data_IF_894572290666
#
_entry.id   IF_894572290666
#
_cell.length_a   1.000
_cell.length_b   1.000
_cell.length_c   1.000
_cell.angle_alpha   90.00
_cell.angle_beta   90.00
_cell.angle_gamma   90.00
#
_symmetry.space_group_name_H-M   'P 1'
#
loop_
_entity.id
_entity.type
_entity.pdbx_description
1 polymer ?
#
# COMPACT_ATOMS: atom_id res chain seq x y z
N UNK A 1 80.52 28.04 4.23
CA UNK A 1 79.60 29.05 6.04
C UNK A 1 78.03 28.33 6.12
N UNK A 2 78.67 27.52 6.94
CA UNK A 2 77.54 26.72 7.52
C UNK A 2 76.59 27.37 8.39
N UNK A 3 75.39 27.25 8.39
CA UNK A 3 74.48 27.21 9.45
C UNK A 3 73.41 26.07 9.36
N UNK A 4 73.56 25.41 10.36
CA UNK A 4 72.83 24.00 10.66
C UNK A 4 70.80 24.67 10.87
N UNK A 5 70.44 23.32 10.26
CA UNK A 5 68.94 23.07 9.96
C UNK A 5 68.06 22.83 11.74
N UNK A 6 67.24 23.66 12.34
CA UNK A 6 66.26 23.98 13.44
C UNK A 6 65.34 22.57 13.12
N UNK A 7 65.29 21.08 13.75
CA UNK A 7 63.84 20.26 13.75
C UNK A 7 62.90 20.91 14.78
N UNK A 8 61.63 20.58 14.22
CA UNK A 8 60.42 20.63 15.20
C UNK A 8 60.60 19.89 16.13
N UNK A 9 60.50 20.30 16.98
CA UNK A 9 59.56 19.57 18.43
C UNK A 9 58.59 18.51 18.14
N UNK A 10 58.27 17.25 18.20
CA UNK A 10 56.76 16.34 18.34
C UNK A 10 55.74 17.30 18.99
N UNK A 11 54.74 17.13 18.49
CA UNK A 11 53.28 17.01 19.10
C UNK A 11 52.74 15.84 19.21
N UNK A 12 52.78 15.38 20.73
CA UNK A 12 52.43 14.81 21.39
C UNK A 12 50.59 14.82 21.23
N UNK A 13 49.64 13.78 21.12
CA UNK A 13 48.19 13.97 20.97
C UNK A 13 47.27 13.21 20.23
N UNK A 14 48.02 11.75 20.37
CA UNK A 14 47.18 10.84 20.18
C UNK A 14 45.72 11.09 20.40
N UNK A 15 44.50 11.42 20.04
CA UNK A 15 42.87 11.19 20.36
C UNK A 15 42.48 9.91 20.56
N UNK A 16 42.22 9.80 22.34
CA UNK A 16 41.64 8.65 22.58
C UNK A 16 40.27 7.95 22.33
N UNK A 17 40.90 6.91 21.20
CA UNK A 17 39.97 6.33 19.98
C UNK A 17 38.67 5.48 21.37
N UNK A 18 38.59 5.44 22.62
CA UNK A 18 37.92 4.18 23.42
C UNK A 18 36.31 4.37 23.86
N UNK A 19 35.88 5.75 23.24
CA UNK A 19 34.49 5.73 23.72
C UNK A 19 33.54 5.80 22.58
N UNK A 20 33.80 5.60 21.28
CA UNK A 20 33.20 5.09 19.98
C UNK A 20 32.75 4.05 20.18
N UNK A 21 33.09 3.16 20.24
CA UNK A 21 32.42 2.05 19.95
C UNK A 21 31.04 1.40 20.72
N UNK A 22 31.70 1.93 22.00
CA UNK A 22 30.14 2.20 23.06
C UNK A 22 28.81 2.52 23.06
N UNK A 23 29.09 3.58 22.41
CA UNK A 23 28.23 4.32 21.86
C UNK A 23 27.08 3.86 20.46
N UNK A 24 28.40 3.74 19.60
CA UNK A 24 27.75 2.84 18.52
C UNK A 24 26.89 1.43 18.77
N UNK A 25 27.55 1.09 19.55
CA UNK A 25 26.48 -0.42 20.47
C UNK A 25 25.35 0.24 20.98
N UNK A 26 25.38 1.02 21.94
CA UNK A 26 24.34 1.78 22.09
C UNK A 26 23.01 2.03 20.94
N UNK A 27 23.29 2.92 20.02
CA UNK A 27 22.42 3.37 19.57
C UNK A 27 22.17 2.35 18.26
N UNK A 28 22.63 1.44 18.45
CA UNK A 28 22.21 0.49 17.59
C UNK A 28 21.00 -0.58 17.90
N UNK A 29 21.21 -0.95 19.72
CA UNK A 29 20.27 -1.59 20.39
C UNK A 29 19.02 -0.91 20.34
N UNK A 30 19.31 0.65 21.21
CA UNK A 30 18.16 1.17 20.97
C UNK A 30 17.51 1.69 19.41
N UNK A 31 17.91 1.66 18.23
CA UNK A 31 17.26 1.55 16.76
C UNK A 31 16.73 0.39 16.70
N UNK A 32 17.18 -1.06 16.90
CA UNK A 32 16.22 -2.38 16.82
C UNK A 32 14.93 -2.27 17.84
N UNK A 33 15.15 -2.27 18.74
CA UNK A 33 14.36 -1.81 20.38
C UNK A 33 13.56 -0.84 19.48
N UNK A 34 13.86 0.29 18.99
CA UNK A 34 12.38 0.84 19.06
C UNK A 34 11.90 0.73 17.69
N UNK A 35 12.35 0.41 16.55
CA UNK A 35 11.74 -0.56 15.39
C UNK A 35 10.87 -1.53 15.98
N UNK A 36 11.56 -2.68 16.58
CA UNK A 36 10.22 -3.71 17.13
C UNK A 36 8.90 -3.09 17.85
N UNK A 37 9.58 -2.25 18.94
CA UNK A 37 8.40 -1.78 19.43
C UNK A 37 7.33 -0.50 18.74
N UNK A 38 8.05 0.03 17.69
CA UNK A 38 6.95 0.89 16.67
C UNK A 38 6.33 -0.11 16.16
N UNK A 39 6.46 -1.21 15.48
CA UNK A 39 5.79 -2.11 14.65
C UNK A 39 4.78 -3.27 16.03
N UNK A 40 5.04 -3.60 16.39
CA UNK A 40 4.23 -4.07 17.54
C UNK A 40 3.34 -3.01 17.75
N UNK A 41 3.19 -1.73 18.20
CA UNK A 41 2.10 -1.01 18.82
C UNK A 41 1.42 -0.54 17.58
N UNK A 42 1.83 -0.28 16.12
CA UNK A 42 1.14 -0.46 14.69
C UNK A 42 0.63 -1.68 14.79
N UNK A 43 0.80 -2.98 15.44
CA UNK A 43 0.11 -4.28 14.83
C UNK A 43 -1.12 -4.57 16.17
N UNK A 44 -0.94 -3.54 17.24
CA UNK A 44 -1.62 -4.47 18.34
C UNK A 44 -2.82 -3.41 18.66
N UNK A 45 -2.65 -1.85 18.20
CA UNK A 45 -3.60 -0.85 17.88
C UNK A 45 -4.41 -0.58 19.22
N UNK A 46 -4.78 -1.55 20.10
CA UNK A 46 -5.50 -1.03 21.50
C UNK A 46 -4.77 -1.79 22.38
N UNK A 47 -4.37 -0.63 23.05
CA UNK A 47 -3.44 -0.89 24.59
C UNK A 47 -5.00 -0.63 25.22
N UNK A 48 -4.80 -1.39 26.87
CA UNK A 48 -5.86 -1.13 27.64
C UNK A 48 -6.00 0.20 28.00
N UNK A 49 -5.05 1.25 28.24
CA UNK A 49 -4.97 2.60 28.67
C UNK A 49 -5.00 3.87 27.34
N UNK A 50 -4.80 3.57 26.31
CA UNK A 50 -4.13 4.18 25.12
C UNK A 50 -4.87 3.53 24.59
N UNK A 51 -5.42 4.85 23.59
CA UNK A 51 -5.72 4.64 21.45
C UNK A 51 -4.84 4.81 20.98
N UNK A 52 -4.09 3.63 20.37
CA UNK A 52 -2.95 4.29 19.77
C UNK A 52 -3.23 3.54 18.26
N UNK A 53 -3.67 4.87 17.30
CA UNK A 53 -4.05 4.28 15.80
C UNK A 53 -2.43 4.03 15.10
N UNK A 54 -2.24 3.67 13.92
CA UNK A 54 -0.77 3.24 13.64
C UNK A 54 -0.31 4.57 13.16
N UNK A 55 -0.92 5.78 12.46
CA UNK A 55 -0.01 6.71 12.34
C UNK A 55 0.40 7.42 13.34
N UNK A 56 0.01 7.33 15.02
CA UNK A 56 0.20 7.76 16.39
C UNK A 56 1.38 6.70 17.17
N UNK A 57 1.14 5.78 16.43
CA UNK A 57 2.49 4.63 16.48
C UNK A 57 3.28 4.80 16.59
N UNK A 58 3.54 5.33 14.58
CA UNK A 58 5.09 5.67 13.68
C UNK A 58 5.36 6.78 14.17
N UNK A 59 4.65 7.54 14.47
CA UNK A 59 5.03 9.03 14.89
C UNK A 59 6.11 8.77 16.28
N UNK A 60 5.35 8.30 17.20
CA UNK A 60 6.16 8.21 18.29
C UNK A 60 8.02 7.43 18.19
N UNK A 61 7.65 6.35 17.32
CA UNK A 61 8.60 5.71 16.94
C UNK A 61 9.90 6.40 16.13
N UNK A 62 9.26 7.61 15.24
CA UNK A 62 9.78 8.52 14.59
C UNK A 62 10.51 9.55 15.45
N UNK A 63 10.13 9.77 16.46
CA UNK A 63 10.75 10.58 17.50
C UNK A 63 11.90 10.28 18.50
N UNK A 64 11.13 8.72 19.22
CA UNK A 64 12.31 8.30 19.56
C UNK A 64 12.97 7.88 18.85
N UNK A 65 13.42 7.40 17.95
CA UNK A 65 14.56 7.35 17.09
C UNK A 65 15.41 8.70 16.65
N UNK A 66 15.19 9.98 16.92
CA UNK A 66 15.84 10.97 17.36
C UNK A 66 16.29 11.06 18.55
N UNK A 67 15.14 11.26 19.58
CA UNK A 67 15.53 11.72 21.11
C UNK A 67 16.39 10.00 21.76
N UNK A 68 16.36 9.51 21.06
CA UNK A 68 17.55 8.02 21.65
C UNK A 68 19.25 8.52 20.84
N UNK A 69 19.15 9.62 19.91
CA UNK A 69 20.50 9.37 19.14
C UNK A 69 20.37 8.57 18.16
N UNK A 70 19.40 7.49 17.52
CA UNK A 70 20.08 7.35 16.55
C UNK A 70 20.06 7.59 14.90
N UNK A 71 18.89 8.97 15.13
CA UNK A 71 19.31 9.81 13.97
C UNK A 71 19.22 11.20 14.52
N UNK A 72 20.09 12.21 14.04
CA UNK A 72 20.28 13.83 13.91
C UNK A 72 18.64 14.23 13.03
N UNK A 73 17.77 15.08 13.98
CA UNK A 73 16.95 15.99 13.39
C UNK A 73 17.06 15.59 11.72
N UNK A 74 18.35 16.39 11.41
CA UNK A 74 18.76 16.45 9.89
C UNK A 74 18.61 15.34 9.27
N UNK A 75 19.37 14.47 9.65
CA UNK A 75 19.00 12.80 8.93
C UNK A 75 17.33 12.19 9.41
N UNK A 76 16.61 12.68 10.15
CA UNK A 76 15.30 12.25 10.05
C UNK A 76 14.49 12.85 9.34
N UNK A 77 14.62 14.41 9.10
CA UNK A 77 13.73 15.57 7.74
C UNK A 77 13.94 14.92 6.04
N UNK A 78 15.73 14.80 6.26
CA UNK A 78 16.01 13.71 5.19
C UNK A 78 16.13 12.92 4.54
N UNK A 79 15.40 11.81 5.36
CA UNK A 79 14.94 10.62 5.19
C UNK A 79 13.05 10.38 4.85
N UNK A 80 12.39 11.39 4.75
CA UNK A 80 11.43 12.09 4.25
C UNK A 80 11.45 11.72 2.80
N UNK A 81 10.61 10.63 1.85
CA UNK A 81 10.53 10.55 0.77
C UNK A 81 9.78 12.15 0.08
N UNK A 82 9.64 12.87 -0.14
CA UNK A 82 9.06 13.66 -0.54
C UNK A 82 8.18 13.82 -1.76
N UNK A 83 8.88 13.07 -3.01
CA UNK A 83 8.11 12.25 -3.70
C UNK A 83 6.95 11.71 -3.78
N UNK A 84 7.25 10.58 -2.85
CA UNK A 84 5.88 10.10 -2.64
C UNK A 84 4.96 10.66 -1.87
N UNK A 85 5.13 11.74 -0.77
CA UNK A 85 3.99 12.33 -0.21
C UNK A 85 3.58 13.32 -1.15
N UNK A 86 4.47 13.66 -1.97
CA UNK A 86 3.43 14.92 -2.85
C UNK A 86 2.77 13.97 -3.97
N UNK A 87 2.94 12.83 -4.38
CA UNK A 87 2.50 11.92 -5.27
C UNK A 87 0.76 11.43 -4.97
N UNK A 88 0.86 10.98 -3.32
CA UNK A 88 -0.32 10.60 -2.31
C UNK A 88 -1.02 12.10 -2.22
N UNK A 89 -0.50 13.38 -2.00
CA UNK A 89 -1.21 14.29 -2.15
C UNK A 89 -1.98 14.94 -3.06
N UNK A 90 -1.33 14.77 -4.21
CA UNK A 90 -1.89 15.34 -5.54
C UNK A 90 -3.28 14.24 -5.89
N UNK A 91 -3.06 12.72 -6.06
CA UNK A 91 -4.00 11.75 -5.84
C UNK A 91 -5.05 12.21 -5.40
N UNK A 92 -5.35 12.38 -3.88
CA UNK A 92 -5.83 12.54 -2.63
C UNK A 92 -6.71 14.29 -2.95
N UNK A 93 -6.21 14.59 -3.40
CA UNK A 93 -6.97 15.97 -3.72
C UNK A 93 -8.03 16.02 -4.76
N UNK A 94 -7.41 15.20 -6.43
CA UNK A 94 -8.17 14.89 -6.90
C UNK A 94 -9.56 13.85 -6.58
N UNK A 95 -9.34 12.49 -5.77
CA UNK A 95 -10.15 11.89 -5.31
C UNK A 95 -11.16 12.42 -4.40
N UNK A 96 -10.70 13.27 -3.68
CA UNK A 96 -11.56 14.08 -2.85
C UNK A 96 -12.26 14.84 -3.20
N UNK A 97 -12.41 15.60 -4.45
CA UNK A 97 -13.51 15.84 -5.33
C UNK A 97 -14.47 14.81 -5.61
N UNK A 98 -13.67 13.83 -6.21
CA UNK A 98 -14.50 12.56 -6.86
C UNK A 98 -15.20 12.56 -5.77
N UNK A 99 -14.92 12.28 -4.22
CA UNK A 99 -15.72 11.61 -3.52
C UNK A 99 -16.75 12.96 -2.90
N UNK A 100 -16.61 13.82 -2.74
CA UNK A 100 -17.33 15.24 -2.77
C UNK A 100 -18.56 15.10 -4.05
N UNK A 101 -18.07 15.02 -5.00
CA UNK A 101 -19.09 14.89 -6.28
C UNK A 101 -20.06 13.40 -6.13
N UNK A 102 -19.84 12.60 -5.32
CA UNK A 102 -20.25 11.17 -4.79
C UNK A 102 -20.23 10.11 -6.34
N UNK A 103 -19.09 10.28 -6.34
CA UNK A 103 -18.70 9.47 -7.96
C UNK A 103 -18.65 7.88 -7.21
N UNK A 104 -17.79 7.80 -6.12
CA UNK A 104 -17.85 6.09 -6.06
C UNK A 104 -19.00 5.65 -5.56
N UNK A 105 -20.11 6.22 -4.66
CA UNK A 105 -21.36 5.71 -4.63
C UNK A 105 -22.43 5.51 -5.68
N UNK A 106 -22.46 6.62 -6.79
CA UNK A 106 -22.74 6.34 -7.72
C UNK A 106 -22.70 4.89 -8.83
N UNK A 107 -20.95 5.08 -9.04
CA UNK A 107 -20.66 4.16 -9.56
C UNK A 107 -20.84 2.71 -8.88
N UNK A 108 -20.73 2.34 -7.54
CA UNK A 108 -20.86 1.19 -6.97
C UNK A 108 -22.28 0.50 -6.99
N UNK A 109 -23.06 1.87 -6.86
CA UNK A 109 -25.00 1.73 -7.40
C UNK A 109 -24.86 1.33 -8.41
N UNK A 110 -24.31 2.33 -9.36
CA UNK A 110 -24.88 1.95 -11.34
C UNK A 110 -24.19 0.41 -11.42
N UNK A 111 -23.67 -0.07 -11.09
CA UNK A 111 -23.01 -1.37 -11.02
C UNK A 111 -24.52 -3.00 -10.74
N UNK A 112 -25.03 -2.06 -9.12
CA UNK A 112 -24.99 -3.14 -8.28
C UNK A 112 -26.77 -3.28 -8.81
N UNK A 113 -27.49 -1.91 -9.40
CA UNK A 113 -28.53 -2.03 -9.90
C UNK A 113 -29.17 -2.99 -11.07
N UNK A 114 -27.64 -3.31 -11.85
CA UNK A 114 -28.15 -4.15 -12.94
C UNK A 114 -27.88 -5.41 -12.83
N UNK A 115 -27.25 -5.83 -11.14
CA UNK A 115 -27.07 -7.35 -10.91
C UNK A 115 -28.32 -7.79 -10.46
N UNK A 116 -28.31 -9.45 -10.90
CA UNK A 116 -29.84 -10.09 -10.62
C UNK A 116 -29.67 -11.31 -9.97
N UNK A 117 -28.10 -11.80 -9.36
CA UNK A 117 -27.79 -12.91 -8.94
C UNK A 117 -26.71 -12.82 -8.17
N UNK A 118 -27.18 -13.60 -7.19
CA UNK A 118 -25.43 -13.56 -5.92
C UNK A 118 -24.23 -13.88 -6.48
N UNK A 119 -24.21 -14.67 -7.48
CA UNK A 119 -22.73 -15.04 -7.96
C UNK A 119 -22.57 -13.74 -8.92
N UNK A 120 -23.22 -12.92 -9.69
CA UNK A 120 -22.94 -11.96 -10.35
C UNK A 120 -22.59 -10.25 -9.62
N UNK A 121 -23.64 -10.35 -8.65
CA UNK A 121 -22.83 -9.45 -7.19
C UNK A 121 -21.54 -9.62 -6.85
N UNK A 122 -21.18 -10.80 -6.78
CA UNK A 122 -19.97 -11.26 -6.35
C UNK A 122 -18.51 -11.28 -7.58
N UNK A 123 -19.01 -11.65 -8.41
CA UNK A 123 -18.21 -10.89 -9.93
C UNK A 123 -17.95 -8.99 -10.10
N UNK A 124 -19.28 -8.77 -9.73
CA UNK A 124 -19.55 -7.30 -9.80
C UNK A 124 -18.62 -6.40 -8.48
N UNK A 125 -18.66 -7.31 -7.44
CA UNK A 125 -17.77 -6.45 -6.28
C UNK A 125 -16.32 -6.82 -6.47
N UNK A 126 -16.21 -8.71 -6.70
CA UNK A 126 -14.30 -8.49 -7.15
C UNK A 126 -13.95 -7.55 -7.91
N UNK A 127 -14.61 -7.24 -9.47
CA UNK A 127 -13.58 -6.88 -10.78
C UNK A 127 -14.08 -5.34 -10.74
N UNK A 128 -15.42 -5.23 -10.20
CA UNK A 128 -15.62 -3.55 -10.22
C UNK A 128 -14.96 -2.89 -9.34
N UNK A 129 -14.77 -3.45 -8.00
CA UNK A 129 -13.85 -2.80 -6.76
C UNK A 129 -12.26 -3.30 -7.20
N UNK A 130 -12.02 -4.05 -7.78
CA UNK A 130 -10.36 -4.31 -8.21
C UNK A 130 -10.31 -3.50 -9.34
N UNK A 131 -11.35 -2.78 -10.14
CA UNK A 131 -10.90 -1.89 -11.04
C UNK A 131 -11.01 -0.71 -10.47
N UNK A 132 -11.66 -0.28 -9.81
CA UNK A 132 -11.85 0.79 -9.11
C UNK A 132 -10.55 1.39 -8.78
N UNK A 133 -9.53 0.29 -7.75
CA UNK A 133 -8.61 0.35 -7.07
C UNK A 133 -7.66 0.49 -7.50
N UNK A 134 -7.64 0.11 -9.25
CA UNK A 134 -6.63 -0.17 -10.12
C UNK A 134 -6.46 1.38 -10.39
N UNK A 135 -7.07 2.19 -10.30
CA UNK A 135 -7.48 3.00 -10.50
C UNK A 135 -7.54 4.66 -9.89
N UNK A 136 -7.95 4.16 -8.16
CA UNK A 136 -8.09 4.96 -7.29
C UNK A 136 -7.50 4.19 -6.08
N UNK A 137 -6.72 4.52 -4.89
CA UNK A 137 -5.99 4.02 -3.71
C UNK A 137 -6.70 3.45 -3.11
N UNK A 138 -7.01 1.54 -3.30
CA UNK A 138 -7.83 0.54 -2.83
C UNK A 138 -8.36 1.02 -1.38
N UNK A 139 -7.41 1.60 -0.70
CA UNK A 139 -7.94 2.05 0.72
C UNK A 139 -9.39 2.50 0.62
N UNK A 140 -9.06 3.96 0.02
CA UNK A 140 -10.56 5.24 -0.38
C UNK A 140 -11.89 3.87 -0.62
N UNK A 141 -11.14 3.17 -1.96
CA UNK A 141 -12.38 2.36 -2.65
C UNK A 141 -12.83 1.15 -1.54
N UNK A 142 -12.26 0.73 -0.78
CA UNK A 142 -13.02 0.14 0.48
C UNK A 142 -13.73 0.89 1.40
N UNK A 143 -13.34 2.16 1.86
CA UNK A 143 -13.93 3.23 2.72
C UNK A 143 -15.34 3.70 2.17
N UNK A 144 -15.48 3.94 0.64
CA UNK A 144 -16.82 4.12 0.17
C UNK A 144 -17.69 3.29 -0.30
N UNK A 145 -16.80 1.99 -0.64
CA UNK A 145 -18.34 1.17 -1.35
C UNK A 145 -18.30 0.13 -0.66
N UNK A 146 -17.91 0.30 0.90
CA UNK A 146 -18.55 -0.74 2.03
C UNK A 146 -19.83 -0.71 2.44
N UNK A 147 -19.79 0.67 2.36
CA UNK A 147 -21.09 1.29 3.23
C UNK A 147 -22.04 1.41 1.78
N UNK A 148 -22.58 1.39 0.98
CA UNK A 148 -23.01 0.93 0.15
C UNK A 148 -23.44 -0.22 -0.31
N UNK A 149 -22.08 -1.19 -0.74
CA UNK A 149 -22.30 -2.59 -0.37
C UNK A 149 -23.65 -3.24 0.51
N UNK A 150 -23.14 -2.99 2.09
CA UNK A 150 -23.69 -3.33 2.91
C UNK A 150 -25.49 -2.83 3.05
N UNK A 151 -25.32 -1.79 2.46
CA UNK A 151 -27.22 -1.10 1.94
C UNK A 151 -28.12 -2.10 0.81
N UNK A 152 -27.14 -2.67 0.13
CA UNK A 152 -27.67 -2.98 -1.32
C UNK A 152 -27.62 -4.47 -0.53
N UNK A 153 -26.83 -5.19 0.26
CA UNK A 153 -26.53 -6.84 0.79
C UNK A 153 -27.96 -6.52 2.07
N UNK A 154 -28.09 -5.49 2.44
CA UNK A 154 -29.21 -5.69 3.58
C UNK A 154 -31.03 -5.49 2.58
N UNK A 155 -30.82 -4.72 1.69
CA UNK A 155 -32.19 -4.41 0.66
C UNK A 155 -32.66 -6.44 0.30
N UNK A 156 -31.67 -7.30 0.11
CA UNK A 156 -31.62 -8.43 -0.70
C UNK A 156 -31.99 -9.50 0.09
N UNK A 157 -31.53 -9.38 1.88
CA UNK A 157 -31.60 -10.20 2.73
C UNK A 157 -30.05 -11.72 2.61
N UNK A 158 -28.99 -10.87 2.26
CA UNK A 158 -28.66 -11.95 1.95
C UNK A 158 -27.14 -11.73 2.78
N UNK A 159 -26.19 -12.96 3.25
CA UNK A 159 -25.48 -12.94 3.99
C UNK A 159 -24.13 -11.81 3.66
N UNK A 160 -23.97 -11.05 4.16
CA UNK A 160 -22.91 -9.90 3.93
C UNK A 160 -21.59 -10.61 3.35
N UNK A 161 -20.95 -10.98 4.79
CA UNK A 161 -19.42 -11.90 4.63
C UNK A 161 -18.46 -12.19 3.17
N UNK A 162 -19.40 -13.13 2.63
CA UNK A 162 -18.95 -13.65 1.15
C UNK A 162 -19.13 -12.41 0.74
N UNK A 163 -19.29 -11.24 0.53
CA UNK A 163 -19.20 -9.89 -0.66
C UNK A 163 -18.07 -9.17 0.33
N UNK A 164 -18.03 -8.80 1.33
CA UNK A 164 -17.16 -7.87 2.03
C UNK A 164 -15.73 -8.50 2.20
N UNK A 165 -15.56 -10.13 1.90
CA UNK A 165 -14.63 -10.67 1.58
C UNK A 165 -14.23 -10.71 0.52
N UNK A 166 -15.20 -10.48 -0.98
CA UNK A 166 -14.91 -10.22 -2.50
C UNK A 166 -14.36 -9.08 -2.94
N UNK A 167 -14.91 -8.07 -1.72
CA UNK A 167 -14.47 -6.44 -1.88
C UNK A 167 -13.54 -6.44 -1.58
N UNK A 168 -12.34 -6.32 -0.50
CA UNK A 168 -11.21 -6.73 0.04
C UNK A 168 -10.32 -7.23 -0.89
N UNK A 169 -10.59 -8.73 -0.99
CA UNK A 169 -9.29 -9.44 -1.66
C UNK A 169 -9.51 -8.60 -2.98
N UNK A 170 -10.33 -8.62 -4.11
CA UNK A 170 -10.91 -8.17 -4.94
C UNK A 170 -9.74 -6.81 -5.52
N UNK A 171 -10.44 -5.63 -4.10
CA UNK A 171 -9.50 -4.36 -3.69
C UNK A 171 -7.95 -4.47 -4.11
N UNK A 172 -7.79 -5.55 -2.93
CA UNK A 172 -6.18 -5.44 -2.93
C UNK A 172 -5.58 -6.49 -4.51
N UNK A 173 -6.14 -7.12 -4.74
CA UNK A 173 -5.58 -7.78 -6.33
C UNK A 173 -5.68 -7.00 -7.51
N UNK A 174 -6.81 -6.23 -7.66
CA UNK A 174 -6.46 -4.94 -8.72
C UNK A 174 -6.07 -3.68 -8.96
N UNK A 175 -5.55 -3.56 -7.18
CA UNK A 175 -4.68 -2.53 -7.26
C UNK A 175 -3.03 -2.46 -7.40
N UNK A 176 -2.76 -3.80 -7.23
CA UNK A 176 -1.31 -4.46 -8.26
C UNK A 176 -1.29 -3.67 -9.77
N UNK A 177 -2.26 -3.45 -10.23
CA UNK A 177 -2.72 -3.42 -11.78
C UNK A 177 -1.62 -1.64 -12.15
N UNK A 178 -2.14 -0.95 -11.19
CA UNK A 178 -1.03 0.42 -11.55
C UNK A 178 -0.24 1.10 -10.83
N UNK A 179 0.27 1.80 -10.80
CA UNK A 179 1.24 2.15 -9.44
C UNK A 179 0.43 3.51 -8.53
N UNK A 180 -0.98 3.80 -9.24
CA UNK A 180 -1.87 4.69 -8.44
C UNK A 180 -3.04 3.78 -7.42
N UNK A 181 -2.53 2.35 -7.58
CA UNK A 181 -3.64 1.95 -7.34
C UNK A 181 -3.26 1.50 -5.82
N UNK A 182 -2.17 1.41 -4.88
CA UNK A 182 -1.70 0.91 -3.31
C UNK A 182 -0.30 1.89 -3.03
N UNK A 183 -0.30 2.26 -1.81
CA UNK A 183 0.99 3.20 -1.34
C UNK A 183 2.44 2.51 -1.97
N UNK A 184 2.39 1.10 -1.62
CA UNK A 184 3.54 0.26 -2.24
C UNK A 184 3.82 0.47 -3.43
N UNK A 185 2.64 0.64 -4.77
CA UNK A 185 2.97 0.75 -5.99
C UNK A 185 3.12 1.65 -6.05
N UNK A 186 3.17 2.92 -5.63
CA UNK A 186 3.02 4.07 -5.64
C UNK A 186 5.20 4.06 -5.08
N UNK A 187 5.71 3.59 -4.15
CA UNK A 187 6.76 3.57 -3.84
C UNK A 187 7.43 2.62 -4.82
N UNK A 188 6.96 1.55 -5.75
CA UNK A 188 7.38 0.57 -6.18
C UNK A 188 8.18 1.79 -7.65
N UNK A 189 6.80 2.13 -8.12
CA UNK A 189 6.97 3.27 -9.44
C UNK A 189 7.67 4.28 -9.34
N UNK A 190 7.83 5.05 -8.04
CA UNK A 190 8.73 6.10 -8.25
C UNK A 190 10.57 5.42 -7.98
N UNK A 191 10.37 4.91 -6.91
CA UNK A 191 12.05 4.27 -6.88
C UNK A 191 12.93 2.95 -8.21
N UNK A 192 11.61 2.37 -8.92
CA UNK A 192 12.17 1.39 -9.61
C UNK A 192 12.61 1.83 -11.24
N UNK A 193 12.25 3.82 -11.11
CA UNK A 193 12.31 4.29 -12.56
C UNK A 193 11.32 3.81 -13.82
N UNK A 194 10.64 2.93 -13.34
CA UNK A 194 9.51 2.12 -14.61
C UNK A 194 8.41 3.18 -14.82
N UNK A 195 8.28 3.45 -16.36
CA UNK A 195 7.12 3.61 -16.79
C UNK A 195 6.26 3.63 -16.25
N UNK A 196 5.08 4.22 -16.10
CA UNK A 196 3.52 4.25 -16.05
C UNK A 196 2.95 3.23 -16.51
N UNK A 197 3.12 2.98 -18.38
CA UNK A 197 2.86 2.37 -19.28
C UNK A 197 3.35 1.20 -19.05
N UNK A 198 4.60 1.18 -19.14
CA UNK A 198 5.54 0.02 -18.79
C UNK A 198 5.24 -0.96 -17.71
N UNK A 199 4.93 -0.18 -15.92
CA UNK A 199 3.88 -1.12 -15.11
C UNK A 199 2.73 -1.60 -15.63
N UNK A 200 1.86 -0.77 -15.99
CA UNK A 200 0.35 -1.16 -16.10
C UNK A 200 0.25 -2.33 -17.24
N UNK A 201 1.26 -2.53 -18.04
CA UNK A 201 1.02 -3.52 -19.14
C UNK A 201 1.53 -4.62 -18.73
N UNK A 202 2.66 -4.69 -18.12
CA UNK A 202 3.65 -5.93 -17.48
C UNK A 202 2.30 -6.70 -16.33
N UNK A 203 1.44 -5.79 -15.04
CA UNK A 203 0.78 -5.68 -14.45
C UNK A 203 -0.32 -6.60 -14.57
N UNK A 204 -0.73 -5.78 -16.26
CA UNK A 204 -1.77 -5.82 -16.78
C UNK A 204 -2.75 -7.79 -16.28
N UNK A 205 -1.90 -8.45 -16.76
CA UNK A 205 -2.18 -10.25 -17.11
C UNK A 205 -2.06 -10.99 -14.90
N UNK A 206 -1.03 -10.12 -14.07
CA UNK A 206 -0.88 -10.52 -12.97
C UNK A 206 -2.42 -10.02 -12.13
N UNK A 207 -3.14 -8.69 -12.30
CA UNK A 207 -3.98 -8.33 -11.70
C UNK A 207 -5.53 -8.78 -12.60
N UNK A 208 -5.37 -9.25 -13.67
CA UNK A 208 -6.84 -9.70 -14.15
C UNK A 208 -6.47 -11.23 -14.03
N UNK A 209 -5.40 -11.74 -14.38
CA UNK A 209 -5.85 -13.41 -13.80
C UNK A 209 -5.89 -13.64 -12.07
N UNK A 210 -5.37 -12.71 -11.54
CA UNK A 210 -5.67 -12.81 -9.74
C UNK A 210 -6.91 -12.14 -9.26
N UNK A 211 -7.42 -11.32 -10.45
CA UNK A 211 -9.02 -11.10 -10.23
C UNK A 211 -9.86 -12.18 -10.31
N UNK A 212 -9.98 -12.83 -11.47
CA UNK A 212 -10.62 -14.20 -11.99
C UNK A 212 -10.22 -15.30 -10.81
N UNK A 213 -8.86 -15.47 -10.36
CA UNK A 213 -8.84 -16.28 -9.53
C UNK A 213 -9.40 -16.54 -7.93
N UNK A 214 -9.32 -14.82 -7.96
CA UNK A 214 -9.86 -14.54 -6.36
C UNK A 214 -11.65 -15.01 -6.52
N UNK A 215 -12.45 -14.08 -7.73
CA UNK A 215 -13.89 -14.57 -8.01
C UNK A 215 -13.83 -15.64 -8.06
N UNK A 216 -13.02 -16.95 -8.60
CA UNK A 216 -13.41 -18.19 -8.97
C UNK A 216 -13.02 -18.85 -7.28
N UNK A 217 -11.99 -18.73 -6.85
CA UNK A 217 -11.76 -18.82 -5.11
C UNK A 217 -13.51 -18.90 -4.22
N UNK A 218 -13.72 -17.28 -4.76
CA UNK A 218 -15.08 -17.27 -3.40
C UNK A 218 -16.13 -17.86 -3.95
N UNK A 219 -15.87 -17.90 -5.48
CA UNK A 219 -17.10 -18.48 -6.13
C UNK A 219 -17.49 -19.98 -5.66
N UNK A 220 -16.39 -20.78 -5.35
CA UNK A 220 -16.36 -22.11 -5.03
C UNK A 220 -16.51 -22.10 -3.48
N UNK A 221 -15.93 -21.29 -2.87
CA UNK A 221 -16.33 -21.45 -1.35
C UNK A 221 -17.27 -21.18 -0.87
N UNK A 222 -18.14 -20.57 -1.34
CA UNK A 222 -19.17 -19.84 -1.01
C UNK A 222 -20.59 -20.27 -2.19
N UNK A 223 -20.27 -21.39 -2.80
CA UNK A 223 -21.02 -21.60 -3.71
C UNK A 223 -22.46 -22.30 -3.85
N UNK A 224 -23.01 -22.60 -2.24
CA UNK A 224 -24.10 -22.73 -2.21
C UNK A 224 -25.09 -21.32 -2.23
N UNK A 225 -23.87 -19.89 -1.09
CA UNK A 225 -24.59 -18.92 -0.66
C UNK A 225 -25.43 -17.70 -2.08
N UNK A 226 -23.92 -18.35 -2.91
CA UNK A 226 -23.60 -17.72 -4.15
C UNK A 226 -25.07 -17.94 -5.63
N UNK A 227 -25.41 -19.06 -5.37
CA UNK A 227 -26.36 -20.04 -5.78
C UNK A 227 -27.75 -19.30 -6.29
N UNK A 228 -28.59 -19.38 -7.01
CA UNK A 228 -30.09 -18.84 -7.33
C UNK A 228 -29.99 -17.52 -7.73
N UNK A 229 -31.29 -16.94 -7.86
CA UNK A 229 -31.52 -15.23 -7.96
C UNK A 229 -32.07 -14.77 -6.75
N UNK A 230 -31.98 -13.45 -6.55
CA UNK A 230 -32.62 -13.03 -5.33
C UNK A 230 -34.06 -12.50 -5.50
N UNK A 231 -34.62 -12.63 -4.51
CA UNK A 231 -36.25 -13.18 -4.37
C UNK A 231 -36.99 -11.70 -4.82
N UNK A 232 -35.57 -10.67 -4.29
CA UNK A 232 -35.95 -8.98 -5.06
C UNK A 232 -35.47 -8.26 -6.00
N UNK A 233 -36.00 -7.09 -6.48
CA UNK A 233 -34.60 -6.39 -7.08
C UNK A 233 -34.27 -5.63 -6.53
N UNK A 234 -32.50 -5.25 -6.33
CA UNK A 234 -32.06 -4.47 -5.77
C UNK A 234 -32.02 -2.95 -5.89
N UNK A 235 -33.87 -2.79 -5.32
CA UNK A 235 -33.89 -0.50 -4.97
C UNK A 235 -33.18 -0.27 -3.97
N UNK A 236 -32.42 0.45 -4.72
CA UNK A 236 -31.29 1.11 -3.83
C UNK A 236 -32.64 3.02 -4.24
N UNK A 237 -31.74 3.60 -3.47
CA UNK A 237 -32.10 5.11 -3.35
C UNK A 237 -31.08 5.63 -4.51
N UNK A 238 -31.85 6.68 -5.30
CA UNK A 238 -30.68 7.24 -6.30
C UNK A 238 -29.52 8.05 -5.32
N UNK A 239 -28.45 7.62 -5.70
CA UNK A 239 -27.76 8.80 -5.52
C UNK A 239 -27.77 10.41 -6.04
N UNK A 240 -27.67 11.71 -5.55
CA UNK A 240 -27.54 12.53 -6.10
C UNK A 240 -26.02 12.90 -6.67
N UNK A 241 -25.61 13.07 -7.63
CA UNK A 241 -24.53 13.02 -8.39
C UNK A 241 -23.91 14.24 -8.86
N UNK A 242 -23.15 15.08 -8.38
CA UNK A 242 -22.92 16.56 -8.88
C UNK A 242 -21.83 16.23 -10.06
N UNK A 243 -22.43 15.95 -11.24
CA UNK A 243 -22.38 15.48 -12.25
C UNK A 243 -20.99 16.60 -12.57
N UNK A 244 -21.42 17.70 -12.92
CA UNK A 244 -20.15 18.77 -13.66
C UNK A 244 -18.82 18.41 -12.40
N UNK A 245 -18.47 18.19 -11.15
CA UNK A 245 -17.63 18.00 -10.25
C UNK A 245 -17.10 16.86 -10.46
N UNK A 246 -17.76 15.96 -10.90
CA UNK A 246 -17.01 14.63 -10.91
C UNK A 246 -16.39 14.46 -12.50
N UNK A 247 -17.24 15.11 -13.40
CA UNK A 247 -16.74 15.28 -14.98
C UNK A 247 -14.69 16.07 -14.65
N UNK A 248 -14.91 16.86 -14.23
CA UNK A 248 -13.81 17.99 -13.35
C UNK A 248 -12.85 16.67 -13.16
N UNK A 249 -13.27 16.49 -11.96
CA UNK A 249 -12.31 15.45 -11.41
C UNK A 249 -11.78 14.28 -12.49
N UNK A 250 -12.75 13.36 -13.26
CA UNK A 250 -12.11 12.53 -14.09
C UNK A 250 -11.28 12.71 -15.22
N UNK A 251 -11.64 14.28 -15.70
CA UNK A 251 -10.91 14.83 -16.57
C UNK A 251 -9.68 14.88 -15.83
N UNK A 252 -9.52 15.37 -15.07
CA UNK A 252 -8.12 15.93 -14.23
C UNK A 252 -7.33 14.44 -13.99
N UNK A 253 -8.11 13.57 -13.42
CA UNK A 253 -7.02 12.32 -13.74
C UNK A 253 -6.44 11.83 -14.90
N UNK A 254 -7.83 11.56 -15.73
CA UNK A 254 -6.97 11.60 -17.55
C UNK A 254 -5.83 12.11 -17.69
N UNK A 255 -5.94 13.20 -17.50
CA UNK A 255 -5.09 14.69 -17.80
C UNK A 255 -3.49 14.27 -17.09
N UNK A 256 -3.85 13.84 -15.85
CA UNK A 256 -2.35 12.96 -14.97
C UNK A 256 -2.07 12.07 -15.69
N UNK A 257 -2.64 10.59 -16.28
CA UNK A 257 -2.55 9.72 -16.76
C UNK A 257 -1.88 9.72 -18.18
N UNK A 258 -2.61 10.39 -18.70
CA UNK A 258 -1.84 10.98 -19.87
C UNK A 258 -0.39 11.63 -19.66
N UNK A 259 -0.02 12.41 -18.68
CA UNK A 259 1.18 13.07 -18.81
C UNK A 259 2.04 12.28 -18.16
N UNK A 260 1.37 10.91 -17.08
CA UNK A 260 2.61 9.77 -16.75
C UNK A 260 2.67 9.06 -17.70
N UNK A 261 1.84 8.45 -18.91
CA UNK A 261 2.24 7.74 -20.34
C UNK A 261 3.18 8.52 -20.98
N UNK A 262 2.98 10.23 -21.18
CA UNK A 262 4.20 10.84 -22.02
C UNK A 262 5.13 10.62 -21.76
N UNK A 263 5.33 10.10 -20.02
CA UNK A 263 6.66 9.75 -19.11
C UNK A 263 7.41 10.84 -18.38
N UNK A 264 6.18 11.59 -18.34
CA UNK A 264 6.46 12.95 -17.07
C UNK A 264 6.79 12.51 -15.69
N UNK A 265 7.13 13.36 -14.91
CA UNK A 265 7.32 12.48 -13.83
C UNK A 265 5.92 12.59 -12.50
N UNK A 266 6.26 11.58 -11.64
CA UNK A 266 4.47 10.76 -11.35
C UNK A 266 4.01 11.71 -10.59
N UNK A 267 5.26 12.29 -9.17
CA UNK A 267 4.88 13.44 -8.34
C UNK A 267 4.46 14.76 -8.86
N UNK A 268 5.23 15.50 -9.66
CA UNK A 268 4.80 16.28 -10.53
C UNK A 268 3.65 16.48 -11.17
N UNK A 269 3.42 15.70 -12.14
CA UNK A 269 1.73 15.18 -12.46
C UNK A 269 0.85 15.41 -11.56
N UNK A 270 1.14 14.23 -10.56
CA UNK A 270 -0.12 14.14 -9.48
C UNK A 270 -0.77 15.70 -9.12
N UNK A 271 0.48 16.20 -8.24
CA UNK A 271 0.50 17.58 -7.45
C UNK A 271 -0.37 18.72 -8.47
N UNK A 272 0.27 18.51 -9.51
CA UNK A 272 -0.36 19.88 -10.71
C UNK A 272 -1.88 19.68 -10.65
N UNK A 273 -1.67 18.30 -11.63
CA UNK A 273 -3.64 18.15 -11.50
C UNK A 273 -4.37 17.90 -10.41
N UNK A 274 -4.09 17.88 -9.23
CA UNK A 274 -4.81 18.40 -8.20
C UNK A 274 -5.04 19.41 -7.46
N UNK A 275 -3.97 20.34 -7.58
CA UNK A 275 -3.73 21.64 -7.78
C UNK A 275 -4.75 22.59 -8.54
N UNK A 276 -4.74 21.89 -9.93
CA UNK A 276 -5.48 22.69 -11.16
C UNK A 276 -7.12 22.02 -10.79
N UNK A 277 -7.18 21.04 -9.86
CA UNK A 277 -8.64 20.16 -9.86
C UNK A 277 -9.25 21.46 -8.89
N UNK A 278 -8.38 22.42 -7.99
CA UNK A 278 -8.63 23.10 -6.50
C UNK A 278 -9.16 24.14 -7.58
N UNK A 279 -8.72 24.38 -8.54
CA UNK A 279 -8.71 26.05 -9.12
C UNK A 279 -9.90 25.78 -10.03
N UNK A 280 -10.31 24.23 -10.80
CA UNK A 280 -11.58 24.52 -11.75
C UNK A 280 -12.70 24.30 -11.13
N UNK A 281 -12.86 23.42 -9.88
CA UNK A 281 -13.95 22.79 -8.95
C UNK A 281 -14.89 23.67 -8.42
N UNK A 282 -14.80 24.97 -8.27
CA UNK A 282 -15.28 25.95 -8.10
C UNK A 282 -16.44 25.63 -6.82
N UNK A 283 -15.87 24.94 -5.90
CA UNK A 283 -16.34 24.80 -4.80
C UNK A 283 -14.90 25.16 -3.74
N UNK A 284 -15.46 25.46 -2.46
CA UNK A 284 -14.46 25.46 -1.42
C UNK A 284 -13.24 24.42 -1.27
N UNK A 285 -12.22 24.59 -1.06
CA UNK A 285 -11.16 23.97 -1.58
C UNK A 285 -11.50 22.92 0.03
N UNK A 286 -11.77 23.98 1.64
CA UNK A 286 -11.89 22.84 2.58
C UNK A 286 -12.57 22.02 2.33
N UNK A 287 -13.51 21.76 1.37
CA UNK A 287 -14.39 20.04 1.23
C UNK A 287 -13.13 19.48 0.50
N UNK A 288 -12.38 19.25 -0.43
CA UNK A 288 -11.43 18.56 -0.62
C UNK A 288 -10.38 17.91 0.04
N UNK A 289 -9.97 19.18 0.82
CA UNK A 289 -8.62 19.82 1.83
C UNK A 289 -8.91 18.68 3.18
N UNK A 290 -9.76 19.02 3.66
CA UNK A 290 -10.88 17.61 4.83
C UNK A 290 -10.91 15.91 4.38
N UNK A 291 -10.59 15.98 3.20
CA UNK A 291 -10.90 14.33 2.85
C UNK A 291 -9.35 13.84 2.28
N UNK A 292 -8.12 15.25 2.38
CA UNK A 292 -7.21 14.36 2.15
C UNK A 292 -6.91 13.42 3.42
N UNK A 293 -6.25 12.52 3.70
CA UNK A 293 -5.93 11.26 4.86
C UNK A 293 -4.66 11.62 5.08
N UNK A 294 -4.72 13.28 5.73
CA UNK A 294 -3.38 13.65 6.65
C UNK A 294 -2.84 12.37 7.81
N UNK A 295 -3.74 11.92 8.35
CA UNK A 295 -3.35 10.66 9.23
C UNK A 295 -2.38 9.66 7.94
N UNK A 296 -2.56 9.51 7.15
CA UNK A 296 -1.91 8.49 5.82
C UNK A 296 -0.71 9.34 5.66
N UNK A 297 -0.79 10.51 5.45
CA UNK A 297 0.70 10.96 5.05
C UNK A 297 1.75 11.30 6.68
N UNK A 298 0.73 11.46 7.39
CA UNK A 298 1.58 11.78 8.73
C UNK A 298 2.64 10.38 9.14
N UNK A 299 1.56 9.20 8.84
CA UNK A 299 2.43 7.69 9.41
C UNK A 299 3.72 7.43 8.24
N UNK A 300 3.13 7.57 6.65
CA UNK A 300 4.20 7.20 5.44
C UNK A 300 5.37 8.71 6.10
N UNK A 301 5.30 9.78 6.38
CA UNK A 301 6.43 10.48 6.93
C UNK A 301 7.27 9.78 7.98
N UNK A 302 6.35 9.60 8.84
CA UNK A 302 7.05 8.91 10.08
C UNK A 302 7.71 7.55 9.86
N UNK A 303 7.70 6.44 8.90
CA UNK A 303 7.72 5.29 8.22
C UNK A 303 8.97 5.49 7.94
N UNK A 304 9.17 6.48 6.98
CA UNK A 304 10.40 6.97 6.46
C UNK A 304 11.48 6.91 7.35
N UNK A 305 10.74 7.90 8.75
CA UNK A 305 11.87 7.96 9.93
C UNK A 305 12.53 6.71 10.63
N UNK A 306 11.65 6.17 10.78
CA UNK A 306 11.61 4.47 11.19
C UNK A 306 12.73 3.54 10.68
N UNK A 307 12.40 3.83 9.71
CA UNK A 307 13.22 2.98 8.47
C UNK A 307 14.22 3.17 8.35
N UNK A 308 14.55 4.37 8.61
CA UNK A 308 16.30 5.34 8.20
C UNK A 308 17.16 4.95 9.58
N UNK A 309 16.47 4.87 10.95
CA UNK A 309 16.61 4.63 11.95
C UNK A 309 17.18 3.24 12.21
N UNK A 310 16.27 2.40 11.76
CA UNK A 310 16.50 0.46 11.48
C UNK A 310 17.86 -0.06 10.13
N UNK A 311 17.66 0.94 9.40
CA UNK A 311 18.70 1.00 8.52
C UNK A 311 20.36 1.45 8.86
N UNK A 312 20.31 2.23 10.26
CA UNK A 312 21.33 2.67 10.71
C UNK A 312 21.77 1.92 11.59
N UNK A 313 21.46 0.74 11.73
CA UNK A 313 22.09 0.02 13.17
C UNK A 313 22.57 -1.13 12.20
N UNK A 314 22.67 -0.99 10.99
CA UNK A 314 23.40 -1.97 10.03
C UNK A 314 22.54 -3.63 9.85
N UNK A 315 21.18 -4.09 10.70
CA UNK A 315 20.44 -5.18 10.53
C UNK A 315 20.21 -5.20 9.26
N UNK A 316 19.38 -4.01 8.30
CA UNK A 316 19.29 -4.07 6.86
C UNK A 316 20.27 -4.98 6.02
N UNK A 317 21.56 -4.70 6.17
CA UNK A 317 22.63 -5.19 5.41
C UNK A 317 22.73 -6.53 5.69
N UNK A 318 22.49 -6.84 6.64
CA UNK A 318 22.58 -8.61 7.97
C UNK A 318 21.24 -9.44 6.92
N UNK A 319 20.20 -9.13 6.84
CA UNK A 319 19.05 -9.05 5.93
C UNK A 319 19.18 -9.38 4.55
N UNK A 320 19.61 -8.15 3.89
CA UNK A 320 20.53 -7.83 2.33
C UNK A 320 21.14 -9.14 2.35
N UNK A 321 22.39 -9.04 2.77
CA UNK A 321 23.39 -10.36 2.55
C UNK A 321 22.49 -11.47 2.26
N UNK A 322 21.21 -12.08 3.12
CA UNK A 322 20.82 -13.56 3.19
C UNK A 322 19.86 -13.59 2.40
N UNK A 323 19.31 -12.67 2.49
CA UNK A 323 18.32 -12.80 0.83
C UNK A 323 18.57 -12.68 -0.26
N UNK A 324 19.48 -11.51 -0.71
CA UNK A 324 20.95 -11.86 -1.68
C UNK A 324 21.63 -13.15 -1.91
N UNK A 325 22.05 -13.92 -1.34
CA UNK A 325 22.82 -14.85 -1.29
C UNK A 325 21.72 -16.04 -1.34
N UNK A 326 20.28 -15.95 -0.87
CA UNK A 326 19.17 -16.66 -1.33
C UNK A 326 18.90 -16.68 -2.86
N UNK A 327 19.30 -15.21 -3.28
CA UNK A 327 18.14 -15.54 -5.00
C UNK A 327 19.38 -14.93 -5.78
N UNK A 328 20.71 -14.80 -5.01
CA UNK A 328 21.53 -15.03 -6.61
C UNK A 328 22.45 -16.28 -6.92
N UNK A 329 22.58 -16.30 -8.22
CA UNK A 329 22.76 -17.22 -9.41
C UNK A 329 21.44 -18.07 -9.85
N UNK A 330 20.14 -17.95 -9.22
CA UNK A 330 18.94 -18.34 -9.58
C UNK A 330 18.60 -17.76 -11.04
N UNK A 331 17.47 -18.89 -11.31
CA UNK A 331 17.44 -18.58 -12.38
C UNK A 331 15.62 -17.28 -12.57
N UNK A 332 15.32 -16.81 -13.68
CA UNK A 332 14.58 -15.84 -13.42
C UNK A 332 13.15 -16.21 -12.42
N UNK A 333 13.07 -17.67 -12.61
CA UNK A 333 11.88 -17.94 -11.34
C UNK A 333 12.15 -18.35 -10.72
N UNK A 334 13.76 -18.77 -10.02
CA UNK A 334 14.32 -18.70 -8.67
C UNK A 334 14.18 -17.11 -8.00
N UNK A 335 14.53 -16.12 -8.64
CA UNK A 335 14.48 -14.66 -8.16
C UNK A 335 12.87 -14.68 -7.86
N UNK A 336 12.27 -14.88 -8.65
CA UNK A 336 10.37 -14.22 -8.86
C UNK A 336 10.21 -14.90 -7.38
N UNK A 337 10.36 -16.45 -7.59
CA UNK A 337 9.77 -17.24 -6.10
C UNK A 337 10.56 -17.18 -4.65
N UNK A 338 11.68 -16.63 -4.71
CA UNK A 338 12.60 -16.24 -4.02
C UNK A 338 11.77 -14.72 -3.12
N UNK A 339 11.93 -13.75 -4.15
CA UNK A 339 11.11 -12.36 -3.63
C UNK A 339 9.74 -12.76 -3.21
N UNK A 340 9.30 -13.12 -4.08
CA UNK A 340 7.92 -13.26 -3.62
C UNK A 340 7.73 -13.88 -1.88
N UNK A 341 8.46 -15.19 -1.48
CA UNK A 341 8.29 -15.73 0.18
C UNK A 341 8.64 -14.77 0.26
N UNK A 342 10.04 -14.20 0.63
CA UNK A 342 10.91 -13.07 1.00
C UNK A 342 9.15 -11.86 1.56
N UNK A 343 8.97 -11.25 0.46
CA UNK A 343 8.14 -9.94 0.12
C UNK A 343 6.65 -10.81 1.19
N UNK A 344 5.56 -11.36 1.07
CA UNK A 344 4.75 -12.05 1.51
C UNK A 344 4.89 -12.56 3.03
N UNK A 345 6.14 -12.89 3.45
CA UNK A 345 6.25 -13.18 4.76
C UNK A 345 6.50 -11.93 5.70
N UNK A 346 7.08 -10.84 4.77
CA UNK A 346 7.80 -9.30 5.36
C UNK A 346 6.14 -8.79 5.47
N UNK A 347 5.35 -8.86 4.53
CA UNK A 347 4.24 -7.78 4.44
C UNK A 347 3.39 -8.05 5.43
N UNK A 348 3.28 -9.18 6.21
CA UNK A 348 2.36 -9.88 7.31
C UNK A 348 3.01 -9.58 8.66
N UNK A 349 4.43 -9.66 8.22
CA UNK A 349 5.25 -9.02 9.72
C UNK A 349 4.68 -7.84 10.38
N UNK A 350 5.45 -7.31 9.00
CA UNK A 350 5.39 -5.71 9.37
C UNK A 350 4.85 -4.52 8.20
N UNK A 351 3.43 -4.95 7.56
CA UNK A 351 2.76 -5.01 7.00
C UNK A 351 3.41 -4.07 5.25
N UNK A 352 2.67 -4.78 4.29
CA UNK A 352 3.10 -4.22 3.13
C UNK A 352 4.62 -3.15 2.69
N UNK A 353 3.87 -1.54 3.11
CA UNK A 353 4.78 -0.19 2.89
C UNK A 353 5.54 -0.67 3.35
N UNK A 354 5.55 -1.00 4.85
CA UNK A 354 7.59 -1.31 5.23
C UNK A 354 8.03 -2.27 4.90
N UNK A 355 7.68 -3.47 3.83
CA UNK A 355 8.16 -4.62 3.60
C UNK A 355 8.86 -3.81 2.25
N UNK A 356 8.07 -2.98 1.81
CA UNK A 356 8.17 -2.47 0.09
C UNK A 356 10.09 -1.53 0.74
N UNK A 357 9.75 -0.83 1.80
CA UNK A 357 10.85 0.33 2.28
C UNK A 357 12.10 -0.29 2.20
N UNK A 358 11.87 -1.13 3.26
CA UNK A 358 13.17 -2.53 3.36
C UNK A 358 14.03 -3.18 2.32
N UNK A 359 13.08 -3.25 0.80
CA UNK A 359 14.02 -3.93 0.41
C UNK A 359 14.12 -2.66 -0.78
N UNK A 360 14.20 -1.26 -0.55
CA UNK A 360 14.82 -0.30 -1.42
C UNK A 360 16.34 -0.08 -2.54
N UNK A 361 16.62 -0.38 -0.64
CA UNK A 361 18.14 -0.61 -1.38
C UNK A 361 18.80 -2.43 -1.90
N UNK A 362 17.91 -3.63 -1.30
CA UNK A 362 18.22 -4.63 -1.89
C UNK A 362 18.10 -4.92 -3.46
N UNK A 363 16.92 -4.95 -3.68
CA UNK A 363 16.08 -4.66 -5.47
C UNK A 363 17.44 -4.64 -6.50
N UNK A 364 18.03 -2.88 -6.03
CA UNK A 364 19.00 -2.72 -7.76
C UNK A 364 20.00 -3.57 -7.34
N UNK A 365 20.25 -4.70 -6.25
CA UNK A 365 21.34 -5.49 -6.50
C UNK A 365 21.22 -6.19 -6.91
N UNK A 366 19.46 -7.12 -6.82
CA UNK A 366 19.45 -8.19 -7.38
C UNK A 366 19.68 -8.64 -8.92
N UNK A 367 20.21 -9.47 -9.95
CA UNK A 367 20.36 -10.07 -10.84
C UNK A 367 19.69 -9.43 -11.78
N UNK A 368 18.45 -9.22 -11.82
CA UNK A 368 17.05 -9.04 -12.92
C UNK A 368 16.20 -7.66 -11.42
N UNK A 369 16.80 -6.44 -12.05
CA UNK A 369 16.21 -5.19 -10.68
C UNK A 369 14.56 -5.39 -11.59
N UNK A 370 14.43 -5.15 -12.27
CA UNK A 370 13.37 -4.78 -13.51
C UNK A 370 12.12 -5.35 -12.67
N UNK A 371 12.93 -7.04 -12.91
CA UNK A 371 11.53 -8.19 -12.49
C UNK A 371 11.06 -8.05 -11.50
N UNK A 372 12.28 -7.97 -10.54
CA UNK A 372 12.35 -7.96 -8.95
C UNK A 372 11.37 -6.71 -8.42
N UNK A 373 11.07 -5.56 -8.86
CA UNK A 373 10.91 -4.78 -8.94
C UNK A 373 9.15 -5.12 -8.56
N UNK A 374 8.78 -5.79 -10.14
CA UNK A 374 7.34 -5.84 -10.56
C UNK A 374 7.14 -7.01 -9.63
N UNK A 375 7.66 -7.84 -8.83
CA UNK A 375 7.22 -8.94 -8.11
C UNK A 375 7.09 -8.75 -6.53
N UNK A 376 8.06 -7.72 -6.04
CA UNK A 376 7.47 -6.91 -5.10
C UNK A 376 6.49 -5.94 -4.69
N UNK A 377 6.42 -5.51 -5.99
CA UNK A 377 5.05 -4.51 -6.02
C UNK A 377 3.42 -5.71 -5.86
N UNK A 378 3.63 -6.78 -6.62
CA UNK A 378 2.85 -8.04 -6.51
C UNK A 378 2.92 -8.09 -5.78
N UNK A 379 3.75 -9.24 -5.21
CA UNK A 379 3.95 -9.79 -3.73
C UNK A 379 3.31 -9.31 -2.15
N UNK A 380 4.17 -8.15 -2.42
CA UNK A 380 3.32 -7.22 -1.51
C UNK A 380 1.89 -7.13 -1.15
N UNK A 381 1.61 -6.80 -2.39
CA UNK A 381 -0.23 -6.50 -2.40
C UNK A 381 -1.05 -8.11 -2.45
N UNK A 382 -0.61 -8.88 -3.11
CA UNK A 382 -1.15 -9.86 -2.93
C UNK A 382 -0.85 -10.95 -1.51
N UNK A 383 0.20 -10.52 -0.97
CA UNK A 383 0.28 -10.86 0.68
C UNK A 383 -0.65 -10.40 2.02
N UNK A 384 -1.41 -8.96 1.34
CA UNK A 384 -1.82 -8.41 2.70
C UNK A 384 -3.82 -9.21 1.95
N UNK A 385 -3.70 -10.29 1.41
CA UNK A 385 -4.99 -10.80 0.92
C UNK A 385 -4.80 -11.97 2.58
N UNK A 386 -3.31 -12.13 2.85
CA UNK A 386 -3.16 -13.86 3.89
C UNK A 386 -4.29 -13.78 4.95
N UNK A 387 -4.07 -12.65 5.57
CA UNK A 387 -4.97 -12.19 7.03
C UNK A 387 -5.74 -11.38 6.79
N UNK A 388 -6.44 -10.88 7.79
CA UNK A 388 -7.57 -10.23 7.59
C UNK A 388 -6.58 -8.65 7.93
N UNK A 389 -5.76 -8.31 9.11
CA UNK A 389 -4.58 -7.33 9.59
C UNK A 389 -3.57 -7.19 8.08
N UNK A 390 -2.98 -8.03 7.42
CA UNK A 390 -2.40 -7.81 6.36
C UNK A 390 -2.43 -6.77 5.43
N UNK A 391 -3.96 -5.86 5.19
CA UNK A 391 -4.06 -5.09 4.76
C UNK A 391 -5.14 -3.86 5.28
N UNK A 392 -4.60 -2.69 4.78
CA UNK A 392 -5.48 -1.84 5.69
C UNK A 392 -7.13 -1.57 4.67
N UNK A 393 -6.93 -1.77 3.77
CA UNK A 393 -8.03 -2.15 3.00
C UNK A 393 -8.92 -3.27 3.69
N UNK A 394 -8.59 -4.19 3.98
CA UNK A 394 -9.37 -5.39 4.70
C UNK A 394 -9.56 -4.94 6.54
N UNK A 395 -9.23 -4.15 7.07
CA UNK A 395 -9.36 -3.72 8.34
C UNK A 395 -10.62 -2.44 8.55
N UNK A 396 -10.64 -1.84 6.79
CA UNK A 396 -11.22 -0.87 6.88
C UNK A 396 -12.82 -1.56 6.47
N UNK A 397 -12.83 -2.61 5.50
CA UNK A 397 -14.00 -3.02 5.29
C UNK A 397 -14.50 -4.25 6.63
N UNK A 398 -13.83 -4.06 7.71
CA UNK A 398 -14.09 -4.99 8.66
C UNK A 398 -14.34 -3.75 9.90
N UNK A 399 -13.89 -3.05 9.83
CA UNK A 399 -14.70 -1.93 11.04
C UNK A 399 -15.72 -1.35 10.27
N UNK A 400 -15.78 -0.75 9.01
CA UNK A 400 -17.36 -0.51 8.55
C UNK A 400 -18.09 -1.70 8.98
N UNK A 401 -17.80 -2.87 8.89
CA UNK A 401 -19.08 -4.22 8.82
C UNK A 401 -19.57 -3.95 10.60
N UNK A 402 -18.21 -3.96 11.54
CA UNK A 402 -18.40 -3.92 13.03
C UNK A 402 -19.66 -2.64 12.85
N UNK A 403 -18.97 -1.76 12.32
CA UNK A 403 -20.24 -0.30 13.04
C UNK A 403 -21.67 -0.81 12.71
N UNK A 404 -21.98 -1.78 11.82
CA UNK A 404 -23.23 -2.42 11.32
C UNK A 404 -23.33 -3.50 12.04
N UNK A 405 -23.02 -4.37 12.94
CA UNK A 405 -23.01 -5.34 13.96
C UNK A 405 -22.54 -6.73 12.85
N UNK A 406 -22.29 -6.72 11.99
CA UNK A 406 -21.46 -7.79 11.20
C UNK A 406 -19.92 -7.94 11.54
N UNK A 407 -19.78 -9.04 12.29
CA UNK A 407 -18.21 -9.28 12.67
C UNK A 407 -17.86 -10.41 11.41
N UNK A 408 -16.39 -10.05 11.19
CA UNK A 408 -15.67 -10.39 9.99
C UNK A 408 -14.72 -11.95 11.46
N UNK A 409 -14.89 -12.54 11.29
CA UNK A 409 -14.17 -13.41 12.38
C UNK A 409 -12.70 -13.88 11.51
N UNK A 410 -11.39 -13.79 12.74
CA UNK A 410 -9.95 -14.21 11.79
C UNK A 410 -10.01 -15.15 11.38
N UNK A 411 -10.89 -16.47 11.69
CA UNK A 411 -10.60 -18.18 10.87
C UNK A 411 -11.36 -18.12 9.63
N UNK A 412 -12.21 -16.90 9.83
CA UNK A 412 -13.61 -17.03 8.65
C UNK A 412 -12.94 -16.03 7.76
N UNK A 413 -12.19 -15.15 7.82
CA UNK A 413 -11.25 -14.50 6.63
C UNK A 413 -9.71 -15.28 6.32
N UNK A 414 -9.36 -16.06 7.31
CA UNK A 414 -7.82 -16.72 6.90
C UNK A 414 -8.37 -18.31 6.11
N UNK A 415 -9.56 -18.92 6.10
CA UNK A 415 -9.82 -19.63 5.43
C UNK A 415 -9.97 -19.46 3.86
N UNK A 416 -10.02 -18.04 3.46
CA UNK A 416 -9.98 -17.80 1.86
C UNK A 416 -9.16 -17.09 1.94
N UNK A 417 -8.99 -15.76 2.97
CA UNK A 417 -7.30 -15.35 2.24
C UNK A 417 -6.56 -16.30 1.98
N UNK A 418 -6.06 -17.54 2.65
CA UNK A 418 -4.94 -18.18 2.95
C UNK A 418 -4.86 -18.91 1.11
N UNK A 419 -5.61 -19.54 0.61
CA UNK A 419 -6.07 -20.10 -0.74
C UNK A 419 -6.23 -18.71 -1.90
N UNK A 420 -6.53 -18.20 -1.44
CA UNK A 420 -6.48 -16.49 -2.57
C UNK A 420 -5.40 -16.20 -2.74
N UNK A 421 -4.57 -16.03 -1.61
CA UNK A 421 -2.51 -15.08 -1.59
C UNK A 421 -2.59 -16.07 -2.26
N UNK A 422 -2.10 -17.84 -2.12
CA UNK A 422 -1.27 -18.82 -2.67
C UNK A 422 -1.44 -18.99 -3.69
N UNK A 423 -2.90 -18.75 -4.69
CA UNK A 423 -3.15 -19.37 -6.18
C UNK A 423 -2.61 -17.56 -6.42
N UNK A 424 -2.61 -16.50 -6.14
CA UNK A 424 -2.75 -15.53 -6.57
C UNK A 424 -1.03 -14.92 -7.06
N UNK A 425 -0.66 -15.23 -6.06
CA UNK A 425 0.94 -15.16 -5.78
C UNK A 425 1.25 -15.90 -6.87
N UNK A 426 0.99 -17.81 -6.90
CA UNK A 426 1.20 -18.46 -7.61
C UNK A 426 0.89 -18.11 -9.01
N UNK A 427 0.15 -17.51 -9.75
CA UNK A 427 -0.34 -17.03 -10.80
C UNK A 427 0.30 -16.15 -11.49
N UNK A 428 0.57 -15.00 -10.32
CA UNK A 428 1.21 -13.74 -10.52
C UNK A 428 2.62 -13.60 -10.90
N UNK A 429 3.53 -14.83 -10.46
CA UNK A 429 5.01 -15.17 -10.74
C UNK A 429 5.06 -16.17 -11.94
N UNK A 430 3.76 -16.75 -12.22
CA UNK A 430 3.65 -16.80 -13.59
C UNK A 430 4.00 -15.94 -15.01
N UNK A 431 2.37 -15.42 -14.52
CA UNK A 431 2.44 -14.40 -15.20
C UNK A 431 4.12 -13.02 -15.30
N UNK A 432 5.03 -13.00 -14.60
CA UNK A 432 5.66 -11.92 -14.64
C UNK A 432 6.99 -12.74 -14.72
N UNK A 433 7.16 -13.98 -14.84
CA UNK A 433 8.00 -14.51 -15.62
C UNK A 433 7.92 -14.63 -16.95
N UNK A 434 6.86 -15.16 -17.79
CA UNK A 434 6.16 -15.51 -18.94
C UNK A 434 5.98 -14.29 -19.87
N UNK A 435 5.36 -13.37 -19.53
CA UNK A 435 5.26 -12.31 -20.11
C UNK A 435 5.48 -10.66 -19.45
N UNK A 436 6.63 -11.10 -18.33
CA UNK A 436 6.62 -9.70 -17.87
C UNK A 436 8.49 -9.17 -18.64
#
# INVERSE_FOLDING_TARGET
>A
MDRPAHAPRGVRGAPRSGRRPLLQLGNLTAGLVIFAATYVLIAVQRLPFVHLNRPAAGLLGAVAMVAAGVLTPAQAYAAIDLDVIVFLLGLMLIVGYLEVGHFFEWAAQSVLRRVQTPARLMAAVVIGGGLLSALFVNDTVCLVVTPVLLVALSAVRVRPTPYLLGLAMGSNVGSALSVTGNPQNMLVGIWSGSSFGGFLIHMLPVAAGGLAITYAALRWIFRTELSGRFPERLEMATVDIDRPLVFKGLAMFGVAVIGWLAGWSLPGVAIAAGALMVLIAQRDPAYAIDRVEWSLLLFFASLFVVMRGFQATGAVDWIDHRAIALIDGQSRWGLAWGVSGVMATLSNLISNVPAVMLWRTTVPQLPDPVLAWRVVAMSSTFAGNLLLIGSVANLIVAERAEGRGIRIGFWEYARVGIPVTILTIVWGVVALVVFG
#
